data_IF_369851628921
#
_entry.id   IF_369851628921
#
_cell.length_a   1.000
_cell.length_b   1.000
_cell.length_c   1.000
_cell.angle_alpha   90.00
_cell.angle_beta   90.00
_cell.angle_gamma   90.00
#
_symmetry.space_group_name_H-M   'P 1'
#
loop_
_entity.id
_entity.type
_entity.pdbx_description
1 polymer ?
#
# COMPACT_ATOMS: atom_id res chain seq x y z
N UNK A 1 37.47 34.11 13.80
CA UNK A 1 36.79 33.72 15.37
C UNK A 1 35.85 34.47 15.64
N UNK A 2 34.36 34.11 15.32
CA UNK A 2 33.62 32.68 16.04
C UNK A 2 32.57 32.73 15.13
N UNK A 3 32.38 31.97 14.13
CA UNK A 3 30.82 31.56 13.44
C UNK A 3 29.97 30.71 13.83
N UNK A 4 30.07 30.76 15.07
CA UNK A 4 29.24 28.95 15.80
C UNK A 4 27.91 29.38 16.50
N UNK A 5 27.81 30.91 16.55
CA UNK A 5 26.87 31.18 18.08
C UNK A 5 25.65 31.43 17.48
N UNK A 6 25.49 31.55 15.84
CA UNK A 6 24.19 32.59 15.41
C UNK A 6 23.28 31.08 14.80
N UNK A 7 23.77 30.26 13.93
CA UNK A 7 23.43 29.26 13.91
C UNK A 7 22.21 28.29 14.31
N UNK A 8 22.41 28.07 16.13
CA UNK A 8 21.86 27.27 16.93
C UNK A 8 20.30 27.73 17.64
N UNK A 9 19.92 29.37 16.90
CA UNK A 9 18.97 30.54 17.03
C UNK A 9 17.63 29.66 16.29
N UNK A 10 18.19 29.66 15.18
CA UNK A 10 17.22 29.73 13.77
C UNK A 10 16.94 28.25 13.79
N UNK A 11 17.34 26.89 14.27
CA UNK A 11 17.36 25.81 13.93
C UNK A 11 15.67 25.40 15.31
N UNK A 12 15.79 25.91 16.19
CA UNK A 12 14.90 25.59 17.25
C UNK A 12 13.84 26.07 17.29
N UNK A 13 13.20 27.43 17.07
CA UNK A 13 11.99 27.87 16.78
C UNK A 13 11.34 27.22 15.14
N UNK A 14 12.13 26.74 14.55
CA UNK A 14 11.03 26.52 13.04
C UNK A 14 11.20 24.51 12.99
N UNK A 15 11.61 24.02 14.44
CA UNK A 15 11.68 22.57 14.62
C UNK A 15 10.19 22.22 15.09
N UNK A 16 9.53 22.98 14.95
CA UNK A 16 8.01 22.25 16.46
C UNK A 16 7.05 22.32 14.90
N UNK A 17 6.77 22.48 13.85
CA UNK A 17 5.32 22.08 12.60
C UNK A 17 6.08 21.41 11.89
N UNK A 18 7.58 20.69 11.75
CA UNK A 18 7.71 19.61 10.37
C UNK A 18 7.67 17.79 11.18
N UNK A 19 7.21 17.61 12.06
CA UNK A 19 7.52 16.57 12.71
C UNK A 19 6.17 15.67 12.90
N UNK A 20 5.14 16.10 12.29
CA UNK A 20 4.18 15.48 12.22
C UNK A 20 3.57 15.00 10.47
N UNK A 21 4.16 14.78 10.00
CA UNK A 21 3.95 13.90 8.43
C UNK A 21 4.22 12.58 8.07
N UNK A 22 3.52 11.70 8.55
CA UNK A 22 3.84 10.67 8.26
C UNK A 22 3.67 9.32 9.91
N UNK A 23 2.89 8.54 9.61
CA UNK A 23 2.11 7.59 9.02
C UNK A 23 0.44 8.07 9.28
N UNK A 24 -0.09 8.57 8.05
CA UNK A 24 -1.29 7.97 8.13
C UNK A 24 -1.43 6.72 7.76
N UNK A 25 -1.61 5.87 8.80
CA UNK A 25 -1.62 4.33 9.06
C UNK A 25 -2.58 4.26 7.87
N UNK A 26 -2.02 2.99 6.93
CA UNK A 26 -2.56 3.14 5.65
C UNK A 26 -3.89 2.11 5.87
N UNK A 27 -4.95 2.88 5.36
CA UNK A 27 -6.32 2.44 5.51
C UNK A 27 -6.39 1.19 4.85
N UNK A 28 -5.80 0.08 4.26
CA UNK A 28 -5.65 -0.93 3.58
C UNK A 28 -4.51 -1.56 3.89
N UNK A 29 -4.40 -3.07 4.51
CA UNK A 29 -3.67 -3.57 4.04
C UNK A 29 -3.47 -4.67 3.02
N UNK A 30 -2.10 -4.95 2.94
CA UNK A 30 -2.36 -5.03 1.23
C UNK A 30 -1.25 -6.75 1.86
N UNK A 31 -1.60 -8.21 1.69
CA UNK A 31 -0.63 -8.93 2.12
C UNK A 31 0.34 -9.29 1.04
N UNK A 32 1.65 -10.21 1.30
CA UNK A 32 2.56 -10.42 0.53
C UNK A 32 2.10 -11.41 -0.71
N UNK A 33 2.84 -11.10 -2.03
CA UNK A 33 2.36 -11.99 -3.00
C UNK A 33 2.38 -13.47 -2.86
N UNK A 34 1.98 -14.41 -3.48
CA UNK A 34 2.05 -15.49 -3.54
C UNK A 34 1.93 -16.20 -4.84
N UNK A 35 2.44 -17.21 -5.04
CA UNK A 35 2.25 -17.86 -6.24
C UNK A 35 0.96 -19.32 -5.95
N UNK A 36 -0.07 -19.14 -6.72
CA UNK A 36 -0.79 -19.73 -7.16
C UNK A 36 -1.02 -21.29 -7.81
N UNK A 37 -1.62 -22.08 -7.44
CA UNK A 37 -1.33 -23.51 -8.07
C UNK A 37 -1.82 -24.34 -9.65
N UNK A 38 -2.07 -22.84 -10.03
CA UNK A 38 -2.57 -22.38 -11.59
C UNK A 38 -1.26 -21.88 -12.14
N UNK A 39 -0.41 -21.38 -10.77
CA UNK A 39 0.85 -21.22 -12.06
C UNK A 39 0.63 -19.80 -12.52
N UNK A 40 -0.36 -18.69 -11.56
CA UNK A 40 -0.10 -17.24 -11.92
C UNK A 40 -0.18 -16.81 -10.12
N UNK A 41 0.10 -15.27 -10.55
CA UNK A 41 0.12 -14.37 -8.78
C UNK A 41 -0.34 -14.29 -8.56
N UNK A 42 -0.85 -14.33 -7.20
CA UNK A 42 -1.87 -13.89 -6.67
C UNK A 42 -1.73 -12.65 -5.13
N UNK A 43 -2.56 -11.84 -5.17
CA UNK A 43 -2.27 -10.95 -3.56
C UNK A 43 -3.81 -10.89 -3.34
N UNK A 44 -4.08 -10.25 -1.78
CA UNK A 44 -4.99 -10.29 -0.90
C UNK A 44 -4.78 -8.64 -0.53
N UNK A 45 -6.15 -7.53 -1.04
CA UNK A 45 -5.95 -6.46 -0.10
C UNK A 45 -7.08 -6.09 0.60
N UNK A 46 -7.17 -5.84 1.74
CA UNK A 46 -8.45 -5.53 2.76
C UNK A 46 -8.27 -3.99 3.43
N UNK A 47 -9.45 -3.99 3.16
CA UNK A 47 -9.84 -2.43 4.00
C UNK A 47 -9.36 -3.07 5.95
N UNK A 48 -9.14 -2.06 6.47
CA UNK A 48 -8.93 -2.57 8.24
C UNK A 48 -10.30 -1.42 8.54
N UNK A 49 -10.64 -0.65 7.93
CA UNK A 49 -12.21 0.48 8.04
C UNK A 49 -13.06 0.16 7.16
N UNK A 50 -14.10 0.47 7.44
CA UNK A 50 -15.47 0.72 7.24
C UNK A 50 -15.70 1.82 6.07
N UNK A 51 -14.99 2.81 6.16
CA UNK A 51 -14.98 3.78 6.02
C UNK A 51 -13.96 4.07 4.47
N UNK A 52 -13.28 3.18 4.46
CA UNK A 52 -12.51 3.28 3.04
C UNK A 52 -13.46 2.51 1.75
N UNK A 53 -13.31 3.35 0.75
CA UNK A 53 -14.18 2.85 -0.52
C UNK A 53 -13.52 1.32 -0.94
N UNK A 54 -14.41 0.53 -1.60
CA UNK A 54 -13.87 -1.04 -2.03
C UNK A 54 -13.03 -0.66 -3.13
N UNK A 55 -13.26 0.14 -4.11
CA UNK A 55 -12.09 0.73 -5.18
C UNK A 55 -11.23 1.71 -4.91
N UNK A 56 -10.97 1.64 -3.62
CA UNK A 56 -9.71 2.15 -3.48
C UNK A 56 -8.70 1.12 -2.67
N UNK A 57 -9.65 -0.22 -1.91
CA UNK A 57 -9.00 -1.24 -1.63
C UNK A 57 -8.63 -1.94 -3.08
N UNK A 58 -9.22 -1.82 -3.95
CA UNK A 58 -8.71 -2.83 -5.25
C UNK A 58 -7.46 -2.01 -5.97
N UNK A 59 -7.48 -0.71 -6.04
CA UNK A 59 -6.62 0.10 -6.76
C UNK A 59 -5.27 -0.08 -6.04
N UNK A 60 -5.16 0.05 -4.47
CA UNK A 60 -4.14 -0.69 -3.77
C UNK A 60 -3.58 -1.77 -4.25
N UNK A 61 -4.78 -2.63 -4.26
CA UNK A 61 -4.22 -4.22 -4.88
C UNK A 61 -3.07 -3.63 -5.94
N UNK A 62 -4.02 -3.46 -6.63
CA UNK A 62 -3.34 -3.55 -8.58
C UNK A 62 -2.41 -2.72 -8.70
N UNK A 63 -1.90 -1.74 -8.09
CA UNK A 63 -0.98 -0.76 -7.37
C UNK A 63 0.15 -2.09 -7.24
N UNK A 64 -0.39 -2.91 -6.05
CA UNK A 64 1.01 -3.66 -5.33
C UNK A 64 1.54 -4.11 -6.42
N UNK A 65 0.39 -5.39 -6.92
CA UNK A 65 0.58 -5.87 -7.81
C UNK A 65 1.82 -5.45 -9.28
N UNK A 66 1.37 -4.33 -9.83
CA UNK A 66 1.92 -3.23 -10.91
C UNK A 66 3.70 -3.45 -10.25
N UNK A 67 3.58 -2.70 -8.97
CA UNK A 67 4.96 -2.40 -8.24
C UNK A 67 5.52 -3.74 -8.74
N UNK A 68 5.07 -4.95 -7.88
CA UNK A 68 5.77 -6.21 -7.88
C UNK A 68 6.40 -6.33 -9.26
N UNK A 69 5.71 -6.64 -10.32
CA UNK A 69 5.87 -6.80 -11.63
C UNK A 69 7.04 -5.67 -12.36
N UNK A 70 6.82 -4.65 -11.87
CA UNK A 70 7.92 -3.41 -12.66
C UNK A 70 9.23 -3.83 -11.48
N UNK A 71 9.40 -3.99 -10.28
CA UNK A 71 10.73 -4.40 -9.57
C UNK A 71 11.21 -5.83 -10.78
N UNK A 72 10.61 -6.40 -10.89
CA UNK A 72 10.88 -7.69 -11.56
C UNK A 72 11.17 -7.29 -13.43
N UNK A 73 11.17 -6.12 -13.40
CA UNK A 73 11.64 -5.34 -15.39
C UNK A 73 10.35 -6.06 -15.98
N UNK A 74 9.09 -6.30 -15.86
CA UNK A 74 7.87 -7.19 -16.36
C UNK A 74 6.69 -5.96 -16.40
N UNK A 75 5.84 -6.33 -17.72
CA UNK A 75 4.50 -5.62 -17.10
C UNK A 75 3.59 -6.79 -16.39
N UNK A 76 2.10 -5.88 -16.06
CA UNK A 76 1.36 -6.43 -15.11
C UNK A 76 0.42 -6.94 -16.32
N UNK A 77 -0.25 -7.96 -16.20
CA UNK A 77 -1.11 -8.89 -17.09
C UNK A 77 -2.31 -8.97 -15.78
N UNK A 78 -3.47 -8.05 -15.50
CA UNK A 78 -4.69 -8.47 -14.24
C UNK A 78 -5.17 -9.76 -15.34
N UNK A 79 -5.54 -11.05 -14.68
CA UNK A 79 -6.00 -12.05 -14.88
C UNK A 79 -7.42 -12.21 -14.34
N UNK A 80 -7.87 -11.76 -12.81
CA UNK A 80 -9.14 -11.43 -12.75
C UNK A 80 -8.98 -11.24 -10.96
N UNK A 81 -9.87 -10.31 -11.08
CA UNK A 81 -10.02 -9.86 -9.41
C UNK A 81 -11.25 -10.39 -9.13
N UNK A 82 -11.19 -10.85 -7.20
CA UNK A 82 -12.17 -11.58 -6.84
C UNK A 82 -11.94 -10.67 -5.91
N UNK A 83 -13.71 -10.57 -4.83
CA UNK A 83 -13.86 -10.16 -3.75
C UNK A 83 -14.55 -11.51 -3.00
N UNK A 84 -13.46 -11.67 -2.19
CA UNK A 84 -13.45 -12.79 -1.09
C UNK A 84 -14.69 -11.70 0.10
N UNK A 85 -15.22 -12.69 0.80
CA UNK A 85 -15.79 -12.74 2.47
C UNK A 85 -17.37 -11.93 2.17
N UNK A 86 -18.16 -12.60 3.33
CA UNK A 86 -19.07 -12.64 3.76
C UNK A 86 -19.98 -11.69 4.22
N UNK A 87 -20.85 -10.90 3.53
CA UNK A 87 -21.38 -8.96 4.11
C UNK A 87 -21.80 -9.59 5.68
N UNK A 88 -20.88 -9.31 6.33
CA UNK A 88 -21.49 -9.03 7.78
C UNK A 88 -20.68 -9.82 8.86
N UNK A 89 -20.17 -11.02 8.19
CA UNK A 89 -19.43 -12.31 8.89
C UNK A 89 -18.15 -12.60 8.98
N UNK A 90 -17.14 -11.77 7.82
CA UNK A 90 -15.69 -12.02 7.50
C UNK A 90 -15.64 -10.15 7.00
N UNK A 91 -14.60 -10.28 7.39
CA UNK A 91 -13.55 -9.36 6.50
C UNK A 91 -13.56 -9.32 5.21
N UNK A 92 -14.48 -8.48 4.51
CA UNK A 92 -14.43 -8.36 3.05
C UNK A 92 -12.98 -7.87 2.46
N UNK A 93 -12.31 -8.79 1.80
CA UNK A 93 -10.71 -8.76 0.83
C UNK A 93 -11.40 -8.76 -0.93
N UNK A 94 -10.30 -8.33 -1.22
CA UNK A 94 -9.89 -8.18 -2.78
C UNK A 94 -8.93 -9.25 -3.37
N UNK A 95 -9.15 -10.34 -3.72
CA UNK A 95 -8.12 -11.00 -4.13
C UNK A 95 -7.77 -10.67 -5.77
N UNK A 96 -6.69 -10.29 -5.93
CA UNK A 96 -6.32 -9.83 -7.13
C UNK A 96 -5.38 -11.37 -8.10
N UNK A 97 -5.71 -11.42 -8.94
CA UNK A 97 -4.91 -12.63 -9.57
C UNK A 97 -4.58 -11.88 -10.96
N UNK A 98 -3.12 -12.16 -10.70
CA UNK A 98 -2.11 -11.33 -12.29
C UNK A 98 -0.43 -11.91 -11.85
N UNK A 99 -0.57 -11.84 -13.31
CA UNK A 99 0.99 -12.24 -13.96
C UNK A 99 1.98 -11.20 -14.65
N UNK A 100 3.17 -11.40 -14.42
CA UNK A 100 4.33 -10.61 -14.89
C UNK A 100 4.88 -11.32 -16.37
N UNK A 101 4.60 -10.46 -17.52
CA UNK A 101 5.23 -11.07 -18.58
C UNK A 101 6.14 -10.07 -19.29
#
# INVERSE_FOLDING_TARGET
MNLHASLWRVAMRRSAYLASIGVLSACTTVSSVDSRQDGHLTLMSRARWSFTSWNHVRTVGTKRAAAYCKDQGRQLHVVAVHTEGVWGVTDQMIEVVFDCY
#
